data_IF_532568547463
#
_entry.id   IF_532568547463
#
_cell.length_a   1.000
_cell.length_b   1.000
_cell.length_c   1.000
_cell.angle_alpha   90.00
_cell.angle_beta   90.00
_cell.angle_gamma   90.00
#
_symmetry.space_group_name_H-M   'P 1'
#
loop_
_entity.id
_entity.type
_entity.pdbx_description
1 polymer ?
#
# COMPACT_ATOMS: atom_id res chain seq x y z
N UNK A 1 10.56 -5.37 -6.63
CA UNK A 1 10.56 -4.70 -7.57
C UNK A 1 8.94 -4.87 -7.63
N UNK A 2 8.13 -3.60 -8.59
CA UNK A 2 6.94 -3.67 -8.80
C UNK A 2 6.42 -4.46 -9.93
N UNK A 3 5.27 -5.24 -9.81
CA UNK A 3 5.32 -6.03 -11.20
C UNK A 3 3.88 -5.90 -11.29
N UNK A 4 3.55 -5.76 -12.93
CA UNK A 4 1.99 -5.45 -13.21
C UNK A 4 1.70 -6.61 -13.08
N UNK A 5 1.99 -7.77 -13.41
CA UNK A 5 1.43 -9.38 -13.38
C UNK A 5 2.09 -10.21 -12.77
N UNK A 6 1.70 -11.10 -11.77
CA UNK A 6 1.56 -12.28 -11.13
C UNK A 6 1.09 -13.91 -11.78
N UNK A 7 1.99 -14.75 -12.56
CA UNK A 7 1.76 -15.37 -13.42
C UNK A 7 1.57 -16.49 -12.22
N UNK A 8 0.73 -17.14 -11.86
CA UNK A 8 0.45 -18.17 -11.38
C UNK A 8 0.31 -19.37 -12.15
N UNK A 9 1.30 -21.07 -12.26
CA UNK A 9 1.06 -21.94 -12.74
C UNK A 9 1.50 -23.00 -12.21
N UNK A 10 1.50 -24.01 -12.98
CA UNK A 10 1.58 -25.64 -12.46
C UNK A 10 3.30 -25.92 -13.71
N UNK A 11 4.46 -26.63 -13.14
CA UNK A 11 5.48 -27.46 -14.47
C UNK A 11 4.74 -27.98 -15.09
N UNK A 12 4.25 -28.74 -15.19
CA UNK A 12 3.49 -29.09 -17.06
C UNK A 12 3.12 -28.47 -17.71
N UNK A 13 2.47 -27.00 -16.87
CA UNK A 13 1.53 -25.75 -17.95
C UNK A 13 2.46 -24.77 -17.96
N UNK A 14 4.07 -24.81 -17.39
CA UNK A 14 5.09 -23.85 -18.00
C UNK A 14 5.46 -23.55 -19.28
N UNK A 15 5.00 -24.07 -20.19
CA UNK A 15 5.12 -23.65 -21.44
C UNK A 15 4.54 -22.78 -21.56
N UNK A 16 3.60 -22.90 -21.24
CA UNK A 16 1.77 -21.45 -21.73
C UNK A 16 2.42 -20.62 -20.66
N UNK A 17 2.92 -20.66 -19.56
CA UNK A 17 2.86 -19.33 -18.65
C UNK A 17 4.13 -18.78 -19.48
N UNK A 18 5.38 -19.12 -19.54
CA UNK A 18 6.50 -18.94 -20.71
C UNK A 18 5.92 -18.13 -21.57
N UNK A 19 5.40 -18.45 -22.83
CA UNK A 19 4.75 -17.87 -23.69
C UNK A 19 3.35 -16.41 -23.03
N UNK A 20 3.06 -16.71 -22.11
CA UNK A 20 2.03 -15.83 -21.64
C UNK A 20 3.17 -14.47 -21.20
N UNK A 21 3.94 -14.61 -20.29
CA UNK A 21 4.65 -13.83 -19.72
C UNK A 21 5.70 -13.20 -21.01
N UNK A 22 6.47 -13.66 -22.29
CA UNK A 22 7.12 -13.45 -23.17
C UNK A 22 6.37 -12.45 -24.05
N UNK A 23 4.76 -12.66 -24.67
CA UNK A 23 3.72 -11.95 -25.05
C UNK A 23 3.72 -10.52 -24.36
N UNK A 24 3.18 -10.75 -23.10
CA UNK A 24 3.04 -9.65 -22.11
C UNK A 24 4.41 -8.90 -21.88
N UNK A 25 5.47 -9.12 -21.48
CA UNK A 25 6.53 -7.97 -22.02
C UNK A 25 7.08 -7.35 -23.08
N UNK A 26 6.87 -8.08 -24.30
CA UNK A 26 6.49 -7.65 -25.68
C UNK A 26 5.43 -6.19 -25.59
N UNK A 27 4.38 -6.69 -24.89
CA UNK A 27 3.23 -5.74 -25.14
C UNK A 27 3.66 -4.20 -24.05
N UNK A 28 5.23 -4.85 -23.49
CA UNK A 28 5.09 -3.42 -22.57
C UNK A 28 4.88 -3.51 -20.57
N UNK A 29 4.32 -4.80 -20.59
CA UNK A 29 4.01 -5.33 -19.34
C UNK A 29 5.05 -5.61 -18.69
N UNK A 30 5.11 -5.48 -17.08
CA UNK A 30 6.18 -6.75 -16.09
C UNK A 30 5.30 -7.37 -15.27
N UNK A 31 5.77 -8.49 -15.99
CA UNK A 31 5.22 -9.63 -15.46
C UNK A 31 6.47 -10.96 -14.59
N UNK A 32 5.65 -11.07 -13.45
CA UNK A 32 6.48 -11.68 -12.54
C UNK A 32 6.07 -13.42 -12.73
N UNK A 33 6.68 -14.59 -12.96
CA UNK A 33 6.18 -16.04 -12.72
C UNK A 33 7.54 -16.93 -11.52
N UNK A 34 6.92 -17.84 -11.11
CA UNK A 34 8.56 -18.44 -10.08
C UNK A 34 9.18 -19.13 -11.74
N UNK A 35 10.26 -19.61 -12.13
CA UNK A 35 10.86 -20.08 -12.49
C UNK A 35 11.69 -20.95 -11.94
N UNK A 36 11.33 -22.81 -12.47
CA UNK A 36 12.34 -23.09 -11.85
C UNK A 36 13.74 -23.69 -11.95
N UNK A 37 13.96 -22.60 -12.40
CA UNK A 37 15.44 -22.08 -13.18
C UNK A 37 15.93 -20.73 -12.93
N UNK A 38 16.12 -20.00 -12.15
CA UNK A 38 17.10 -18.73 -11.96
C UNK A 38 16.29 -17.78 -12.75
N UNK A 39 15.57 -17.22 -12.45
CA UNK A 39 15.83 -15.50 -12.41
C UNK A 39 14.58 -15.00 -12.03
N UNK A 40 15.33 -14.03 -10.87
CA UNK A 40 13.60 -13.67 -10.25
C UNK A 40 13.83 -14.21 -8.13
N UNK A 41 14.40 -15.17 -7.70
CA UNK A 41 14.51 -16.05 -6.56
C UNK A 41 16.16 -15.31 -5.74
N UNK A 42 15.34 -14.42 -5.07
CA UNK A 42 16.63 -13.86 -4.48
C UNK A 42 17.08 -14.65 -3.85
N UNK A 43 18.83 -15.08 -3.72
CA UNK A 43 19.47 -16.07 -2.46
C UNK A 43 19.08 -15.33 -1.39
N UNK A 44 18.94 -15.94 -0.20
CA UNK A 44 18.54 -15.62 1.11
C UNK A 44 17.45 -15.35 1.52
N UNK A 45 16.16 -15.19 1.07
CA UNK A 45 14.85 -15.16 1.48
C UNK A 45 14.05 -16.53 0.96
N UNK A 46 13.34 -17.00 2.09
CA UNK A 46 12.46 -18.62 1.73
C UNK A 46 11.14 -18.14 0.64
N UNK A 47 11.88 -19.01 -0.58
CA UNK A 47 11.11 -19.18 -1.98
C UNK A 47 9.72 -18.86 -1.74
N UNK A 48 8.89 -19.38 -0.80
CA UNK A 48 7.48 -19.15 -0.35
C UNK A 48 7.34 -17.32 0.12
N UNK A 49 8.22 -16.93 0.55
CA UNK A 49 7.79 -15.10 1.21
C UNK A 49 8.25 -14.84 -0.01
N UNK A 50 9.03 -15.14 -1.16
CA UNK A 50 9.23 -14.02 -2.47
C UNK A 50 8.14 -14.23 -3.24
N UNK A 51 7.58 -15.61 -3.32
CA UNK A 51 5.83 -15.94 -3.63
C UNK A 51 4.73 -14.63 -3.17
N UNK A 52 4.81 -14.64 -1.89
CA UNK A 52 3.43 -13.88 -1.00
C UNK A 52 3.76 -12.63 -1.62
N UNK A 53 5.51 -12.15 -1.58
CA UNK A 53 5.78 -10.97 -1.77
C UNK A 53 5.32 -10.25 -3.14
N UNK A 54 5.64 -11.15 -4.03
CA UNK A 54 5.94 -11.10 -5.74
C UNK A 54 3.64 -11.31 -5.54
N UNK A 55 3.04 -11.79 -5.33
CA UNK A 55 1.57 -11.44 -5.39
C UNK A 55 1.21 -10.47 -4.88
N UNK A 56 1.88 -9.73 -3.55
CA UNK A 56 1.17 -8.46 -2.56
C UNK A 56 1.84 -7.30 -3.64
N UNK A 57 2.97 -7.17 -4.42
CA UNK A 57 3.30 -6.68 -5.31
C UNK A 57 2.76 -6.69 -7.28
N UNK A 58 2.17 -7.35 -7.23
CA UNK A 58 1.49 -7.19 -8.36
C UNK A 58 0.15 -7.05 -8.80
N UNK A 59 -0.65 -5.96 -9.80
CA UNK A 59 -1.53 -5.35 -9.63
C UNK A 59 -2.51 -6.61 -10.62
N UNK A 60 -2.84 -7.87 -11.57
CA UNK A 60 -3.21 -8.78 -12.03
C UNK A 60 -2.86 -10.01 -11.43
N UNK A 61 -3.98 -11.00 -10.82
CA UNK A 61 -3.19 -12.14 -10.84
C UNK A 61 -3.42 -12.89 -12.04
N UNK A 62 -3.01 -13.34 -12.62
CA UNK A 62 -3.10 -14.71 -13.88
C UNK A 62 -3.14 -16.09 -13.50
N UNK A 63 -4.33 -16.55 -13.63
CA UNK A 63 -4.19 -18.58 -13.16
C UNK A 63 -3.98 -19.02 -14.35
N UNK A 64 -3.14 -19.61 -14.57
CA UNK A 64 -3.10 -21.05 -15.76
C UNK A 64 -3.48 -22.29 -15.20
N UNK A 65 -4.79 -22.62 -15.74
CA UNK A 65 -5.62 -23.38 -15.17
C UNK A 65 -6.07 -24.74 -15.96
N UNK A 66 -5.16 -25.53 -15.33
CA UNK A 66 -5.26 -27.13 -15.81
C UNK A 66 -5.73 -28.04 -14.60
N UNK A 67 -6.05 -29.53 -14.79
CA UNK A 67 -6.19 -30.53 -13.91
C UNK A 67 -5.20 -30.90 -13.13
N UNK A 68 -3.74 -30.50 -13.74
CA UNK A 68 -2.54 -29.94 -12.82
C UNK A 68 -2.59 -29.11 -11.88
N UNK A 69 -2.83 -28.02 -12.04
CA UNK A 69 -3.58 -27.02 -11.25
C UNK A 69 -4.27 -27.18 -10.13
N UNK A 70 -5.64 -28.01 -11.02
CA UNK A 70 -6.85 -28.23 -10.03
C UNK A 70 -6.35 -29.56 -8.57
N UNK A 71 -5.13 -29.98 -9.12
CA UNK A 71 -4.88 -30.93 -7.65
C UNK A 71 -3.71 -30.50 -6.75
N UNK A 72 -2.60 -29.01 -6.98
CA UNK A 72 -2.03 -28.46 -6.39
C UNK A 72 -2.41 -27.92 -5.08
N UNK A 73 -1.21 -28.32 -4.29
CA UNK A 73 -1.50 -27.73 -2.86
C UNK A 73 -1.25 -26.31 -2.88
N UNK A 74 -0.05 -26.32 -3.34
CA UNK A 74 1.12 -24.74 -3.66
C UNK A 74 0.00 -23.52 -4.27
N UNK A 75 -0.49 -23.48 -5.81
CA UNK A 75 -1.60 -23.01 -6.06
C UNK A 75 -3.08 -22.66 -5.52
N UNK A 76 -3.21 -23.69 -4.11
CA UNK A 76 -4.41 -23.13 -3.69
C UNK A 76 -3.58 -21.95 -2.20
N UNK A 77 -2.30 -22.38 -1.86
CA UNK A 77 -1.88 -21.43 -1.16
C UNK A 77 -1.69 -20.26 -1.71
N UNK A 78 -1.05 -20.15 -2.84
CA UNK A 78 -1.42 -18.56 -3.26
C UNK A 78 -2.77 -18.02 -4.07
N UNK A 79 -3.54 -18.60 -3.96
CA UNK A 79 -5.02 -18.26 -3.95
C UNK A 79 -5.38 -17.63 -2.93
N UNK A 80 -4.71 -18.62 -2.10
CA UNK A 80 -5.22 -18.07 -0.10
C UNK A 80 -4.86 -16.38 -0.07
N UNK A 81 -3.69 -16.29 -0.39
CA UNK A 81 -2.42 -15.24 -0.21
C UNK A 81 -2.91 -14.04 -0.69
N UNK A 82 -3.39 -14.03 -1.88
CA UNK A 82 -4.36 -13.31 -2.87
C UNK A 82 -5.42 -12.46 -1.74
N UNK A 83 -5.69 -11.04 -2.32
CA UNK A 83 -6.61 -10.31 -1.57
C UNK A 83 -7.77 -11.11 -2.68
N UNK A 84 -9.47 -11.12 -1.78
CA UNK A 84 -10.40 -11.06 -2.68
C UNK A 84 -10.43 -10.03 -3.75
N UNK A 85 -10.41 -9.00 -3.69
CA UNK A 85 -10.05 -7.89 -4.35
C UNK A 85 -9.20 -7.64 -5.64
N UNK A 86 -8.37 -8.88 -5.43
CA UNK A 86 -7.16 -8.38 -6.84
C UNK A 86 -7.84 -9.17 -8.09
N UNK A 87 -7.75 -8.55 -9.03
CA UNK A 87 -7.98 -8.86 -10.00
C UNK A 87 -7.68 -9.91 -10.63
N UNK A 88 -8.52 -11.15 -11.05
CA UNK A 88 -8.17 -12.12 -11.35
C UNK A 88 -8.47 -12.50 -12.93
N UNK A 89 -7.36 -13.11 -13.47
CA UNK A 89 -7.77 -13.64 -14.77
C UNK A 89 -7.52 -14.92 -15.23
N UNK A 90 -8.21 -16.00 -15.81
CA UNK A 90 -8.00 -17.53 -15.70
C UNK A 90 -7.77 -17.45 -16.93
N UNK A 91 -6.33 -18.03 -17.34
CA UNK A 91 -6.65 -18.60 -18.53
C UNK A 91 -6.13 -20.45 -18.03
N UNK A 92 -7.87 -20.83 -19.16
CA UNK A 92 -8.44 -22.50 -19.00
C UNK A 92 -7.52 -23.07 -20.04
N UNK A 93 -6.94 -24.11 -19.64
CA UNK A 93 -6.22 -25.21 -20.49
C UNK A 93 -6.74 -26.11 -20.83
N UNK A 94 -7.98 -26.40 -19.88
CA UNK A 94 -8.42 -27.84 -20.10
C UNK A 94 -10.18 -27.66 -19.69
N UNK A 95 -11.34 -28.66 -19.26
CA UNK A 95 -12.50 -28.55 -19.28
C UNK A 95 -12.85 -29.01 -17.70
N UNK A 96 -11.53 -29.64 -16.99
CA UNK A 96 -11.34 -29.95 -15.53
C UNK A 96 -12.13 -29.17 -14.66
N UNK A 97 -13.65 -30.02 -13.85
CA UNK A 97 -13.98 -29.05 -12.84
C UNK A 97 -13.12 -28.26 -11.65
N UNK A 98 -13.69 -27.77 -11.04
CA UNK A 98 -12.94 -26.88 -10.24
C UNK A 98 -12.83 -27.87 -8.71
N UNK A 99 -12.24 -28.19 -7.95
CA UNK A 99 -12.13 -28.73 -6.74
C UNK A 99 -13.13 -27.93 -5.68
N UNK A 100 -13.39 -28.77 -4.57
CA UNK A 100 -14.33 -27.65 -3.99
C UNK A 100 -13.89 -26.79 -3.34
N UNK A 101 -12.64 -26.50 -2.86
CA UNK A 101 -11.80 -25.23 -2.41
C UNK A 101 -11.47 -24.42 -3.54
N UNK A 102 -10.99 -24.86 -4.79
CA UNK A 102 -10.63 -23.74 -5.61
C UNK A 102 -11.97 -22.95 -6.05
N UNK A 103 -13.40 -24.05 -6.26
CA UNK A 103 -14.35 -23.60 -6.43
C UNK A 103 -14.83 -22.50 -5.65
N UNK A 104 -15.02 -22.35 -4.39
CA UNK A 104 -14.85 -21.16 -3.59
C UNK A 104 -14.22 -19.81 -4.18
N UNK A 105 -13.33 -19.65 -4.36
CA UNK A 105 -12.49 -18.74 -4.78
C UNK A 105 -12.27 -18.30 -6.49
N UNK A 106 -12.85 -19.28 -6.94
CA UNK A 106 -12.52 -18.92 -8.60
C UNK A 106 -13.79 -18.76 -9.47
N UNK A 107 -14.50 -19.02 -8.44
CA UNK A 107 -16.39 -19.53 -9.21
C UNK A 107 -17.31 -18.29 -9.25
N UNK A 108 -17.34 -18.03 -11.23
CA UNK A 108 -17.79 -16.32 -11.64
C UNK A 108 -17.05 -15.96 -11.85
N UNK A 109 -15.57 -16.20 -11.30
CA UNK A 109 -14.54 -15.26 -12.77
C UNK A 109 -14.38 -15.93 -13.95
N UNK A 110 -14.42 -14.99 -15.05
CA UNK A 110 -15.01 -15.44 -16.21
C UNK A 110 -12.94 -15.28 -16.94
N UNK A 111 -13.49 -16.77 -17.64
CA UNK A 111 -12.25 -17.50 -17.86
C UNK A 111 -11.37 -17.15 -19.69
N UNK A 112 -10.30 -17.10 -20.28
CA UNK A 112 -10.14 -17.09 -21.32
C UNK A 112 -9.88 -18.51 -21.97
N UNK A 113 -10.45 -19.50 -22.48
CA UNK A 113 -10.28 -20.76 -22.83
C UNK A 113 -9.27 -20.54 -23.76
N UNK A 114 -8.16 -21.63 -24.17
CA UNK A 114 -6.51 -21.90 -24.95
C UNK A 114 -6.81 -22.91 -25.93
N UNK A 115 -6.50 -22.80 -26.87
CA UNK A 115 -6.10 -23.62 -27.92
C UNK A 115 -4.69 -24.22 -27.51
N UNK A 116 -4.31 -25.58 -27.11
CA UNK A 116 -3.05 -25.52 -26.85
C UNK A 116 -2.26 -25.74 -27.84
N UNK A 117 -2.66 -25.66 -29.15
CA UNK A 117 -1.95 -25.73 -30.56
C UNK A 117 -2.00 -24.25 -31.19
N UNK A 118 -2.50 -23.75 -30.82
CA UNK A 118 -2.61 -21.66 -31.07
C UNK A 118 -2.66 -21.01 -29.43
N UNK A 119 -1.62 -20.93 -29.01
CA UNK A 119 -1.76 -19.38 -27.88
C UNK A 119 -1.43 -18.04 -28.19
N UNK A 120 -1.40 -17.70 -29.36
CA UNK A 120 -1.99 -16.42 -29.46
C UNK A 120 -3.50 -15.27 -29.26
N UNK A 121 -3.88 -15.94 -29.96
CA UNK A 121 -5.73 -15.76 -29.51
C UNK A 121 -5.61 -15.32 -28.33
N UNK A 122 -5.37 -16.34 -27.31
CA UNK A 122 -5.35 -16.21 -25.96
C UNK A 122 -4.25 -15.56 -25.01
N UNK A 123 -2.88 -15.18 -25.73
CA UNK A 123 -2.13 -13.88 -24.96
C UNK A 123 -2.69 -12.73 -25.68
N UNK A 124 -3.31 -12.48 -26.84
CA UNK A 124 -3.69 -11.15 -26.95
C UNK A 124 -5.14 -10.76 -26.62
N UNK A 125 -5.85 -12.10 -25.75
CA UNK A 125 -7.05 -12.03 -25.04
C UNK A 125 -6.21 -11.29 -23.81
N UNK A 126 -5.30 -11.81 -23.09
CA UNK A 126 -4.69 -11.39 -21.92
C UNK A 126 -4.13 -10.43 -21.33
N UNK A 127 -3.28 -10.03 -22.65
CA UNK A 127 -2.78 -8.64 -22.95
C UNK A 127 -3.97 -7.64 -22.93
N UNK A 128 -5.17 -7.84 -23.57
CA UNK A 128 -6.49 -6.58 -23.76
C UNK A 128 -6.85 -6.81 -22.05
N UNK A 129 -7.36 -7.60 -21.57
CA UNK A 129 -7.86 -7.50 -20.46
C UNK A 129 -7.05 -6.94 -19.15
N UNK A 130 -5.57 -7.57 -19.12
CA UNK A 130 -4.67 -7.04 -18.51
C UNK A 130 -4.52 -5.48 -18.56
N UNK A 131 -4.48 -5.14 -20.04
CA UNK A 131 -4.79 -3.52 -20.34
C UNK A 131 -6.18 -2.87 -19.85
N UNK A 132 -7.25 -3.77 -19.93
CA UNK A 132 -8.29 -2.82 -19.33
C UNK A 132 -8.30 -2.96 -17.77
N UNK A 133 -7.72 -3.97 -16.90
CA UNK A 133 -7.60 -3.88 -15.52
C UNK A 133 -6.77 -3.11 -15.40
N UNK A 134 -5.22 -2.55 -15.73
CA UNK A 134 -4.77 -1.50 -15.82
C UNK A 134 -5.02 -0.52 -15.90
N UNK A 135 -5.86 -0.25 -17.41
CA UNK A 135 -6.22 1.09 -17.96
C UNK A 135 -7.88 1.29 -17.12
N UNK A 136 -8.22 0.76 -17.20
CA UNK A 136 -9.91 0.51 -16.12
C UNK A 136 -9.58 0.86 -15.21
N UNK A 137 -8.35 0.52 -14.15
CA UNK A 137 -7.81 1.82 -12.85
C UNK A 137 -7.21 2.60 -13.26
N UNK A 138 -7.33 3.75 -14.44
CA UNK A 138 -7.06 4.78 -14.65
C UNK A 138 -7.97 5.55 -15.89
N UNK A 139 -9.08 6.56 -15.71
CA UNK A 139 -9.89 7.50 -16.90
C UNK A 139 -9.32 8.21 -16.31
N UNK A 140 -9.17 9.23 -17.09
CA UNK A 140 -9.46 10.61 -17.51
C UNK A 140 -11.13 10.76 -17.49
N UNK A 141 -11.95 11.13 -16.34
CA UNK A 141 -13.10 11.72 -16.74
C UNK A 141 -14.15 10.98 -15.59
N UNK A 142 -14.36 11.57 -14.47
CA UNK A 142 -16.43 11.23 -14.08
C UNK A 142 -16.06 9.86 -12.82
N UNK A 143 -15.12 10.01 -11.79
CA UNK A 143 -16.43 9.36 -10.70
C UNK A 143 -16.15 7.68 -10.23
N UNK A 144 -15.40 8.10 -8.79
CA UNK A 144 -15.42 7.06 -7.99
C UNK A 144 -14.65 5.27 -8.43
N UNK A 145 -13.30 5.34 -8.29
CA UNK A 145 -12.54 4.37 -7.78
C UNK A 145 -10.88 4.85 -7.49
N UNK A 146 -10.60 4.89 -5.98
CA UNK A 146 -9.84 5.47 -5.70
C UNK A 146 -8.39 5.21 -6.36
N UNK A 147 -7.22 6.06 -6.89
CA UNK A 147 -5.87 5.12 -7.40
C UNK A 147 -5.16 5.23 -6.21
N UNK A 148 -4.17 3.89 -6.51
CA UNK A 148 -3.96 3.48 -5.29
C UNK A 148 -2.86 3.96 -4.33
N UNK A 149 -2.53 5.07 -4.46
CA UNK A 149 -2.24 6.32 -3.73
C UNK A 149 -3.40 6.28 -2.96
N UNK A 150 -4.47 6.72 -2.99
CA UNK A 150 -5.67 7.50 -2.83
C UNK A 150 -5.83 6.02 -1.80
N UNK A 151 -6.17 4.75 -2.16
CA UNK A 151 -6.93 3.48 -1.03
C UNK A 151 -5.72 3.33 -0.50
N UNK A 152 -4.27 3.21 -0.56
CA UNK A 152 -3.07 3.14 0.67
C UNK A 152 -3.46 4.33 1.60
N UNK A 153 -3.90 5.74 1.53
CA UNK A 153 -4.35 6.71 2.23
C UNK A 153 -5.30 6.31 3.05
N UNK A 154 -6.59 6.19 2.04
CA UNK A 154 -8.12 5.58 2.69
C UNK A 154 -7.93 4.45 3.89
N UNK A 155 -6.98 3.47 3.26
CA UNK A 155 -6.70 1.96 4.64
C UNK A 155 -6.22 2.96 5.92
N UNK A 156 -5.17 3.85 5.37
CA UNK A 156 -4.28 4.30 6.45
C UNK A 156 -5.23 5.18 7.36
N UNK A 157 -6.12 5.81 6.96
CA UNK A 157 -7.13 6.55 8.31
C UNK A 157 -7.68 5.79 8.95
N UNK A 158 -8.10 4.29 7.72
CA UNK A 158 -9.57 3.55 8.73
C UNK A 158 -8.65 3.00 9.13
N UNK A 159 -7.02 2.59 9.52
CA UNK A 159 -6.62 1.88 10.53
C UNK A 159 -6.04 2.69 11.30
N UNK A 160 -6.16 3.95 10.77
CA UNK A 160 -6.01 4.90 11.97
C UNK A 160 -6.58 5.46 13.34
N UNK A 161 -7.89 5.51 12.69
CA UNK A 161 -9.40 5.74 13.39
C UNK A 161 -9.71 4.12 14.54
N UNK A 162 -9.48 3.06 13.91
CA UNK A 162 -9.78 1.97 15.06
C UNK A 162 -8.22 2.19 15.79
N UNK A 163 -7.44 2.70 16.12
CA UNK A 163 -6.47 3.10 16.82
C UNK A 163 -5.51 1.69 16.62
N UNK A 164 -5.68 1.29 15.11
CA UNK A 164 -4.33 0.13 14.72
C UNK A 164 -3.37 0.96 14.27
N UNK A 165 -2.16 1.57 14.74
CA UNK A 165 -1.05 2.14 14.63
C UNK A 165 -0.34 1.51 13.82
N UNK A 166 0.00 0.10 13.69
CA UNK A 166 1.24 -0.59 12.97
C UNK A 166 0.57 -0.77 11.25
N UNK A 167 -0.92 -1.28 11.23
CA UNK A 167 -1.47 -0.97 10.23
C UNK A 167 -1.42 0.23 9.55
N UNK A 168 -1.97 1.32 10.29
CA UNK A 168 -1.85 2.82 9.71
C UNK A 168 -0.19 2.90 9.18
N UNK A 169 0.50 2.87 9.89
CA UNK A 169 2.36 3.01 9.64
C UNK A 169 2.63 2.42 8.37
N UNK A 170 2.02 0.83 8.42
CA UNK A 170 2.33 0.29 6.87
C UNK A 170 1.57 1.07 5.55
N UNK A 171 1.10 1.28 5.83
CA UNK A 171 0.03 1.74 4.73
C UNK A 171 0.55 3.71 4.36
N UNK A 172 0.65 4.09 5.06
CA UNK A 172 0.95 5.57 4.89
C UNK A 172 3.04 5.47 4.87
N UNK A 173 3.51 4.61 4.50
CA UNK A 173 5.12 4.13 4.10
C UNK A 173 4.92 3.98 2.72
N UNK A 174 3.46 3.39 2.56
CA UNK A 174 4.03 2.17 1.27
C UNK A 174 3.15 3.50 0.62
N UNK A 175 2.39 4.04 0.82
CA UNK A 175 1.70 5.47 0.44
C UNK A 175 3.05 7.04 0.09
N UNK A 176 3.67 6.92 0.98
CA UNK A 176 4.40 7.62 1.16
C UNK A 176 5.88 7.28 -0.16
N UNK A 177 5.82 6.12 -0.36
CA UNK A 177 6.72 5.88 -1.60
C UNK A 177 6.42 5.68 -2.92
N UNK A 178 4.68 6.02 -2.82
CA UNK A 178 4.14 6.11 -4.40
C UNK A 178 4.29 7.35 -4.81
N UNK A 179 3.15 8.07 -3.49
CA UNK A 179 2.98 9.47 -4.14
C UNK A 179 4.54 10.45 -4.01
N UNK A 180 4.45 11.39 -4.13
CA UNK A 180 5.76 12.45 -4.05
C UNK A 180 4.92 13.18 -2.74
N UNK A 181 5.68 12.68 -1.86
CA UNK A 181 5.69 13.18 -0.30
C UNK A 181 4.53 14.36 0.12
N UNK A 182 3.18 14.32 0.15
CA UNK A 182 2.51 15.02 0.30
C UNK A 182 2.45 15.44 2.18
N UNK A 183 2.15 16.53 2.34
CA UNK A 183 2.34 16.80 3.84
C UNK A 183 1.33 15.86 4.85
N UNK A 184 0.11 15.63 4.29
CA UNK A 184 -0.94 14.52 5.03
C UNK A 184 -0.64 13.63 4.93
N UNK A 185 0.22 12.77 4.22
CA UNK A 185 0.89 11.65 4.20
C UNK A 185 2.03 11.89 5.36
N UNK A 186 2.81 12.85 5.56
CA UNK A 186 3.98 13.00 6.78
C UNK A 186 3.18 13.00 8.12
N UNK A 187 1.84 14.17 8.03
CA UNK A 187 1.01 13.69 9.38
C UNK A 187 0.74 12.99 9.71
N UNK A 188 -0.16 12.31 8.90
CA UNK A 188 -0.78 10.77 9.80
C UNK A 188 0.45 9.78 9.46
N UNK A 189 1.42 9.28 8.71
CA UNK A 189 2.23 8.65 9.10
C UNK A 189 3.34 8.88 10.91
N UNK A 190 3.92 10.07 10.87
CA UNK A 190 3.64 10.67 12.64
C UNK A 190 2.99 10.34 13.62
N UNK A 191 1.29 10.95 13.09
CA UNK A 191 0.78 10.38 14.26
C UNK A 191 0.28 9.16 13.98
N UNK A 192 0.11 8.07 13.62
CA UNK A 192 1.07 6.87 13.45
C UNK A 192 1.46 6.32 14.42
N UNK A 193 2.71 6.57 13.88
CA UNK A 193 4.25 6.73 13.90
C UNK A 193 4.19 6.78 16.04
N UNK A 194 3.58 7.91 16.59
CA UNK A 194 3.33 7.89 17.80
C UNK A 194 2.92 7.24 18.38
N UNK A 195 1.57 6.89 17.77
CA UNK A 195 0.36 5.93 18.43
C UNK A 195 -0.08 6.11 19.74
N UNK A 196 -0.27 7.10 19.89
CA UNK A 196 -0.86 7.45 21.11
C UNK A 196 0.06 7.42 22.88
N UNK A 197 1.19 7.02 22.14
CA UNK A 197 2.39 7.39 23.43
C UNK A 197 2.46 8.64 23.62
N UNK A 198 2.88 8.97 24.84
CA UNK A 198 3.15 10.08 25.50
C UNK A 198 4.46 10.82 24.71
N UNK A 199 4.31 11.82 23.95
CA UNK A 199 5.51 12.19 23.16
C UNK A 199 6.73 12.56 23.81
N UNK A 200 6.62 12.99 25.53
CA UNK A 200 7.58 13.16 26.38
C UNK A 200 8.52 11.97 26.78
N UNK A 201 7.75 10.88 27.06
CA UNK A 201 8.23 9.32 27.28
C UNK A 201 9.07 8.81 25.81
N UNK A 202 8.63 9.27 24.97
CA UNK A 202 9.58 8.54 23.84
C UNK A 202 10.89 8.61 24.13
N UNK A 203 11.75 7.91 23.24
CA UNK A 203 13.06 7.73 23.19
C UNK A 203 13.39 9.22 21.98
N UNK A 204 14.98 9.25 21.99
CA UNK A 204 15.31 10.69 21.12
C UNK A 204 15.40 9.87 19.99
N UNK A 205 16.05 8.60 19.45
CA UNK A 205 15.98 8.24 18.46
C UNK A 205 14.80 8.53 17.43
N UNK A 206 13.69 8.02 18.04
CA UNK A 206 12.18 7.92 17.66
C UNK A 206 11.89 9.20 17.34
N UNK A 207 12.29 10.52 18.18
CA UNK A 207 11.65 11.92 18.38
C UNK A 207 12.39 12.23 16.81
N UNK A 208 13.57 11.84 16.82
CA UNK A 208 14.64 11.99 15.11
C UNK A 208 13.96 11.36 14.42
N UNK A 209 13.65 10.21 14.44
CA UNK A 209 12.93 10.09 12.97
C UNK A 209 11.49 10.50 12.70
N UNK A 210 10.92 11.32 13.66
CA UNK A 210 9.66 12.01 13.90
C UNK A 210 10.30 13.63 13.18
N UNK A 211 10.58 14.23 13.67
CA UNK A 211 11.36 15.55 12.75
C UNK A 211 11.97 15.10 11.07
N UNK A 212 12.46 13.63 11.26
CA UNK A 212 12.83 13.91 9.64
C UNK A 212 11.57 13.02 8.77
N UNK A 213 10.40 12.77 9.46
CA UNK A 213 9.57 12.18 8.30
C UNK A 213 8.54 13.57 8.37
N UNK A 214 8.77 14.58 9.55
CA UNK A 214 8.08 15.97 9.02
C UNK A 214 8.88 17.09 8.37
N UNK A 215 10.13 17.17 8.25
CA UNK A 215 10.89 18.53 7.81
C UNK A 215 10.96 18.83 6.43
N UNK A 216 10.81 17.58 5.55
CA UNK A 216 10.44 18.02 4.25
C UNK A 216 8.86 18.97 3.83
N UNK A 217 7.73 19.14 4.64
CA UNK A 217 6.72 19.61 4.70
C UNK A 217 6.52 20.93 5.30
N UNK A 218 7.40 21.22 6.53
CA UNK A 218 8.01 22.52 6.99
C UNK A 218 7.98 23.97 6.07
N UNK A 219 9.00 24.45 5.03
CA UNK A 219 8.78 24.85 4.58
C UNK A 219 7.53 25.33 3.60
N UNK A 220 6.50 24.73 3.26
CA UNK A 220 5.44 25.37 2.87
C UNK A 220 4.08 25.06 3.69
N UNK A 221 4.32 26.18 4.54
CA UNK A 221 3.32 27.15 5.50
C UNK A 221 1.81 27.41 5.41
N UNK A 222 1.61 27.69 4.32
CA UNK A 222 0.30 27.86 3.64
C UNK A 222 -0.44 26.48 3.13
N UNK A 223 0.33 25.26 2.70
CA UNK A 223 -0.16 24.10 2.01
C UNK A 223 -0.10 23.07 3.31
N UNK A 224 1.00 22.93 4.02
CA UNK A 224 1.05 22.04 4.93
C UNK A 224 1.71 22.17 6.21
N UNK A 225 0.28 23.54 6.66
CA UNK A 225 0.50 24.04 7.71
C UNK A 225 0.62 23.08 9.61
N UNK A 226 -0.16 22.12 9.01
CA UNK A 226 -0.80 20.96 10.13
C UNK A 226 1.00 19.83 10.38
N UNK A 227 1.52 19.80 8.93
CA UNK A 227 2.68 19.15 9.35
C UNK A 227 3.55 19.58 10.54
N UNK A 228 3.34 21.17 10.36
CA UNK A 228 4.86 21.88 11.33
C UNK A 228 3.98 22.36 12.94
N UNK A 229 2.70 22.33 12.72
CA UNK A 229 2.26 22.41 13.99
C UNK A 229 1.96 20.86 14.71
N UNK A 230 2.02 19.87 13.88
CA UNK A 230 2.46 18.60 14.50
C UNK A 230 3.76 18.78 14.91
N UNK A 231 4.90 19.11 14.15
CA UNK A 231 6.08 19.03 14.82
C UNK A 231 6.29 19.98 16.15
N UNK A 232 5.70 21.16 15.78
CA UNK A 232 5.63 22.05 17.27
C UNK A 232 5.51 21.56 18.70
N UNK A 233 3.97 20.77 18.49
CA UNK A 233 3.63 19.91 19.35
C UNK A 233 4.97 18.78 19.74
N UNK A 234 5.27 17.93 19.18
CA UNK A 234 6.83 17.08 19.52
C UNK A 234 7.49 17.91 20.04
N UNK A 235 8.10 18.97 19.60
CA UNK A 235 9.29 19.53 20.11
C UNK A 235 8.80 20.22 21.65
N UNK A 236 7.62 20.68 21.69
CA UNK A 236 7.60 21.46 23.18
C UNK A 236 7.02 20.31 23.51
N UNK A 237 6.77 18.89 23.54
CA UNK A 237 6.22 18.10 24.52
C UNK A 237 7.88 17.43 25.23
N UNK A 238 8.47 17.28 23.83
CA UNK A 238 9.40 16.10 24.05
C UNK A 238 10.92 16.97 24.75
N UNK A 239 11.35 18.21 23.99
CA UNK A 239 12.54 19.19 24.41
C UNK A 239 12.24 19.92 25.45
N UNK A 240 11.11 20.73 25.35
CA UNK A 240 10.68 21.61 26.62
C UNK A 240 10.32 20.96 27.62
N UNK A 241 9.61 20.10 27.17
CA UNK A 241 9.17 19.12 28.49
C UNK A 241 9.72 18.36 29.45
N UNK A 242 11.12 17.91 28.99
CA UNK A 242 12.41 17.40 29.92
C UNK A 242 13.00 18.18 29.82
N UNK A 243 13.04 19.60 29.58
CA UNK A 243 13.94 20.86 29.70
C UNK A 243 15.44 20.78 29.27
N UNK A 244 15.15 20.30 27.51
CA UNK A 244 16.31 20.07 26.56
C UNK A 244 16.21 21.24 25.92
N UNK A 245 17.46 21.33 25.27
CA UNK A 245 17.01 22.86 24.02
C UNK A 245 16.78 22.30 23.06
N UNK A 246 15.41 23.14 22.35
CA UNK A 246 15.02 23.01 21.27
C UNK A 246 15.78 23.30 20.30
N UNK A 247 16.17 22.59 19.20
CA UNK A 247 16.47 22.58 18.16
C UNK A 247 15.73 23.23 17.06
N UNK A 248 16.64 23.84 15.89
CA UNK A 248 15.95 24.62 15.19
C UNK A 248 14.85 23.84 13.78
N UNK A 249 13.90 24.03 13.59
CA UNK A 249 13.17 25.64 13.43
C UNK A 249 12.61 25.64 14.87
N UNK A 250 12.77 26.45 15.44
CA UNK A 250 11.94 26.68 16.93
C UNK A 250 10.59 26.49 16.90
N UNK A 251 9.69 26.47 18.04
CA UNK A 251 8.21 26.19 17.52
C UNK A 251 7.78 27.64 17.41
N UNK A 252 8.38 28.46 17.91
CA UNK A 252 7.74 29.96 17.25
C UNK A 252 7.64 29.99 15.71
N UNK A 253 8.62 29.75 15.27
CA UNK A 253 9.25 29.73 14.08
C UNK A 253 8.15 28.67 12.96
N UNK A 254 7.74 27.40 13.46
CA UNK A 254 7.12 26.35 12.89
C UNK A 254 5.51 26.95 13.24
N UNK A 255 5.01 27.43 14.01
CA UNK A 255 3.49 27.92 14.17
C UNK A 255 3.21 29.24 13.22
N UNK A 256 3.88 29.98 13.24
CA UNK A 256 3.97 31.50 12.48
C UNK A 256 3.34 31.04 11.14
N UNK A 257 2.46 31.32 10.31
CA UNK A 257 1.63 31.25 9.43
C UNK A 257 1.10 29.73 9.31
N UNK A 258 1.21 28.87 10.04
CA UNK A 258 0.83 27.58 10.03
C UNK A 258 -0.76 27.38 10.07
N UNK A 259 -1.72 27.07 9.03
CA UNK A 259 -2.74 27.10 9.71
C UNK A 259 -3.40 24.96 9.48
N UNK A 260 -4.11 24.94 10.60
CA UNK A 260 -4.45 23.80 11.00
C UNK A 260 -6.07 23.44 10.37
N UNK A 261 -6.20 22.68 9.52
CA UNK A 261 -7.56 22.39 8.63
C UNK A 261 -8.59 21.80 10.49
N UNK A 262 -9.88 22.54 10.01
CA UNK A 262 -10.57 21.53 11.43
C UNK A 262 -10.77 20.08 11.37
N UNK A 263 -10.83 19.51 10.08
CA UNK A 263 -10.79 17.41 10.04
C UNK A 263 -9.76 16.89 10.80
N UNK A 264 -8.20 17.87 10.44
CA UNK A 264 -6.96 17.48 10.80
C UNK A 264 -7.25 17.75 11.93
N UNK A 265 -7.11 19.05 13.09
CA UNK A 265 -7.20 19.27 14.54
C UNK A 265 -8.42 17.73 15.01
N UNK A 266 -9.34 17.71 14.42
CA UNK A 266 -9.79 16.89 15.30
C UNK A 266 -9.19 15.25 15.00
N UNK A 267 -8.32 14.58 13.82
CA UNK A 267 -7.40 14.26 14.02
C UNK A 267 -6.50 13.90 15.08
N UNK A 268 -5.99 14.91 15.21
CA UNK A 268 -4.63 15.13 16.07
C UNK A 268 -5.06 14.93 17.40
N UNK A 269 -6.25 15.66 18.08
CA UNK A 269 -6.46 15.36 19.31
C UNK A 269 -7.23 14.26 19.54
N UNK A 270 -7.66 13.33 18.67
CA UNK A 270 -8.14 12.02 18.94
C UNK A 270 -6.95 11.13 19.27
N UNK A 271 -5.85 11.26 18.55
CA UNK A 271 -4.62 10.73 18.40
C UNK A 271 -3.81 11.04 19.60
N UNK A 272 -3.65 12.35 20.02
CA UNK A 272 -2.71 12.76 20.96
C UNK A 272 -3.61 13.28 22.45
N UNK A 273 -3.08 13.31 23.40
CA UNK A 273 -3.66 13.47 24.75
C UNK A 273 -1.84 14.06 25.50
N UNK A 274 -2.20 15.56 24.91
CA UNK A 274 -0.90 16.00 25.63
C UNK A 274 -1.24 17.68 26.26
N UNK A 275 -1.96 17.12 27.38
CA UNK A 275 -2.15 18.36 28.06
C UNK A 275 -1.36 19.36 28.84
N UNK A 276 -0.17 18.75 28.76
CA UNK A 276 0.66 19.33 28.87
C UNK A 276 1.44 20.76 27.89
N UNK A 277 1.41 20.38 26.90
CA UNK A 277 1.35 21.02 25.66
C UNK A 277 0.98 22.03 25.95
N UNK A 278 1.30 23.38 25.80
CA UNK A 278 0.69 24.68 25.38
C UNK A 278 -0.20 25.02 24.16
N UNK A 279 0.14 24.37 22.91
CA UNK A 279 0.24 24.13 21.50
C UNK A 279 -1.21 23.91 21.39
N UNK A 280 -0.82 22.60 21.84
CA UNK A 280 -2.33 21.51 21.83
C UNK A 280 -3.95 22.14 22.83
N UNK A 281 -3.11 22.51 24.03
CA UNK A 281 -4.49 23.63 24.85
C UNK A 281 -5.24 24.13 24.18
N UNK A 282 -4.38 24.76 23.32
CA UNK A 282 -5.06 26.28 22.36
C UNK A 282 -5.79 25.42 21.36
N UNK A 283 -4.92 24.98 21.16
CA UNK A 283 -5.75 23.76 20.01
C UNK A 283 -7.06 22.87 20.55
N UNK A 284 -7.54 22.41 21.50
CA UNK A 284 -8.40 21.63 22.74
C UNK A 284 -9.48 23.03 22.69
N UNK A 285 -8.93 23.73 22.94
CA UNK A 285 -10.18 25.03 23.27
C UNK A 285 -10.88 25.85 21.93
N UNK A 286 -10.04 26.30 21.13
CA UNK A 286 -10.59 26.65 20.00
C UNK A 286 -11.33 25.41 18.99
N UNK A 287 -11.38 24.72 19.49
CA UNK A 287 -12.27 23.48 19.21
C UNK A 287 -13.54 23.26 19.41
N UNK A 288 -13.98 23.65 20.92
CA UNK A 288 -14.87 23.86 22.01
C UNK A 288 -15.84 24.88 21.78
N UNK A 289 -15.27 25.81 20.84
CA UNK A 289 -15.70 27.27 20.90
C UNK A 289 -16.32 27.59 19.52
N UNK A 290 -15.50 26.43 18.40
CA UNK A 290 -16.19 27.24 17.03
C UNK A 290 -16.65 26.58 16.49
#
# INVERSE_FOLDING_TARGET
>A
MLNDVFISYTQPDRHVACYMHDMLQHNGWVSWMALSSSHGISTGIPFESQVVEAIRNSRVFVLIYSDYCNRSADVIQEIRHRNKLHPTIIIRLDDSEYRADLSYHLRGIQHIQTDPDNLAPAADALSRDVQKVIKGANPEGIGSADSTDKILFKEGLAALRVKNYALAVEKFRRHKTIASSGADTLFYLSLATIGGRKIRKMDGLQVHALEDILSPAVPDKKGAGHASILLAIIKQDYYQGNGFRIPAPGIGELLAGAVLPPDKRDDLLCHLNEPQSQVWRELLHKQKHG
#
